data_IF_263662386907
#
_entry.id   IF_263662386907
#
_cell.length_a   1.000
_cell.length_b   1.000
_cell.length_c   1.000
_cell.angle_alpha   90.00
_cell.angle_beta   90.00
_cell.angle_gamma   90.00
#
_symmetry.space_group_name_H-M   'P 1'
#
loop_
_entity.id
_entity.type
_entity.pdbx_description
1 polymer ?
#
# COMPACT_ATOMS: atom_id res chain seq x y z
N UNK A 1 46.75 -32.82 51.77
CA UNK A 1 46.03 -32.05 51.95
C UNK A 1 45.68 -31.12 50.32
N UNK A 2 44.49 -31.60 49.48
CA UNK A 2 45.08 -30.96 48.02
C UNK A 2 43.65 -29.80 48.02
N UNK A 3 44.03 -28.66 47.74
CA UNK A 3 43.32 -27.76 47.26
C UNK A 3 42.86 -27.37 45.94
N UNK A 4 41.28 -28.24 46.19
CA UNK A 4 40.21 -28.05 44.59
C UNK A 4 40.12 -25.96 44.49
N UNK A 5 40.84 -25.77 43.53
CA UNK A 5 40.64 -24.80 42.74
C UNK A 5 39.49 -24.87 42.10
N UNK A 6 38.37 -24.27 43.27
CA UNK A 6 36.93 -24.03 41.87
C UNK A 6 36.70 -22.60 40.95
N UNK A 7 37.00 -23.07 39.63
CA UNK A 7 36.60 -22.33 38.52
C UNK A 7 35.01 -21.75 38.22
N UNK A 8 35.14 -20.08 38.68
CA UNK A 8 34.17 -19.63 38.49
C UNK A 8 34.25 -19.00 36.93
N UNK A 9 32.97 -19.81 36.30
CA UNK A 9 32.77 -19.16 35.17
C UNK A 9 31.31 -18.11 34.97
N UNK A 10 32.19 -16.73 34.22
CA UNK A 10 31.32 -15.97 34.45
C UNK A 10 30.23 -16.06 33.23
N UNK A 11 28.77 -16.41 32.59
CA UNK A 11 28.57 -16.37 31.63
C UNK A 11 27.63 -15.50 31.09
N UNK A 12 28.30 -14.54 30.10
CA UNK A 12 28.29 -12.96 29.43
C UNK A 12 27.30 -13.55 28.47
N UNK A 13 25.88 -12.81 29.41
CA UNK A 13 24.09 -12.91 28.72
C UNK A 13 24.53 -11.82 27.55
N UNK A 14 24.71 -12.29 26.27
CA UNK A 14 24.84 -10.86 25.15
C UNK A 14 23.23 -10.61 25.30
N UNK A 15 22.80 -9.50 26.02
CA UNK A 15 21.28 -9.01 25.40
C UNK A 15 21.53 -8.69 24.12
N UNK A 16 20.89 -9.34 23.58
CA UNK A 16 20.23 -8.97 21.78
C UNK A 16 18.97 -8.06 21.86
N UNK A 17 19.42 -6.80 21.88
CA UNK A 17 18.59 -6.16 21.91
C UNK A 17 17.71 -5.58 19.83
N UNK A 18 17.09 -6.16 20.07
CA UNK A 18 15.85 -6.49 18.68
C UNK A 18 15.43 -5.10 18.24
N UNK A 19 16.05 -4.47 17.64
CA UNK A 19 15.24 -2.87 16.94
C UNK A 19 13.78 -3.78 16.55
N UNK A 20 12.65 -3.00 17.80
CA UNK A 20 11.26 -3.10 17.28
C UNK A 20 11.24 -2.14 16.44
N UNK A 21 10.75 -2.32 15.01
CA UNK A 21 9.99 -2.18 13.99
C UNK A 21 9.26 -1.67 13.48
N UNK A 22 8.71 -0.09 13.88
CA UNK A 22 7.40 0.06 14.29
C UNK A 22 7.04 0.52 12.79
N UNK A 23 5.53 0.14 12.77
CA UNK A 23 5.02 0.17 11.72
C UNK A 23 4.63 2.01 11.56
N UNK A 24 4.66 2.73 10.45
CA UNK A 24 4.54 3.63 10.46
C UNK A 24 2.93 4.59 9.93
N UNK A 25 2.04 4.70 10.84
CA UNK A 25 0.78 5.09 10.74
C UNK A 25 0.50 6.17 9.75
N UNK A 26 -0.53 6.75 8.94
CA UNK A 26 -0.79 7.89 8.64
C UNK A 26 -1.01 8.56 9.08
N UNK A 27 -1.22 9.90 8.77
CA UNK A 27 -1.77 11.00 9.79
C UNK A 27 -2.52 12.21 8.33
N UNK A 28 -3.11 13.06 9.27
CA UNK A 28 -4.29 13.97 8.30
C UNK A 28 -4.99 13.49 6.97
N UNK A 29 -5.15 12.11 7.36
CA UNK A 29 -6.19 11.34 6.45
C UNK A 29 -7.59 11.05 6.66
N UNK A 30 -8.77 10.77 6.08
CA UNK A 30 -9.65 9.87 6.65
C UNK A 30 -10.00 9.17 5.27
N UNK A 31 -10.83 8.43 5.64
CA UNK A 31 -11.56 7.09 4.74
C UNK A 31 -13.29 7.20 4.92
N UNK A 32 -13.43 7.02 3.29
CA UNK A 32 -15.53 6.89 3.44
C UNK A 32 -15.34 6.04 2.33
N UNK A 33 -16.05 4.87 2.95
CA UNK A 33 -16.13 3.86 2.50
C UNK A 33 -17.40 3.87 1.02
N UNK A 34 -17.66 3.76 0.14
CA UNK A 34 -18.01 3.59 -0.97
C UNK A 34 -18.80 2.21 -1.10
N UNK A 35 -18.51 1.19 -1.08
CA UNK A 35 -18.70 0.18 -1.61
C UNK A 35 -17.72 -1.35 -1.48
N UNK A 36 -18.45 -2.26 -0.74
CA UNK A 36 -17.32 -3.85 -0.54
C UNK A 36 -18.59 -4.99 -0.34
N UNK A 37 -18.59 -5.64 -1.87
CA UNK A 37 -18.73 -7.05 -2.30
C UNK A 37 -18.08 -8.10 -2.59
N UNK A 38 -18.40 -9.06 -2.29
CA UNK A 38 -17.45 -10.33 -2.21
C UNK A 38 -17.93 -10.97 -3.24
N UNK A 39 -17.26 -11.06 -4.81
CA UNK A 39 -17.88 -11.69 -5.92
C UNK A 39 -16.93 -13.21 -6.07
N UNK A 40 -17.31 -14.36 -6.36
CA UNK A 40 -17.04 -15.72 -6.84
C UNK A 40 -15.62 -15.87 -8.02
N UNK A 41 -14.94 -16.14 -7.94
CA UNK A 41 -14.05 -16.93 -9.23
C UNK A 41 -14.60 -16.27 -10.43
N UNK A 42 -14.33 -15.40 -11.04
CA UNK A 42 -14.53 -15.23 -12.36
C UNK A 42 -12.82 -15.07 -13.39
N UNK A 43 -13.51 -15.32 -14.52
CA UNK A 43 -12.80 -14.80 -15.94
C UNK A 43 -13.86 -14.55 -16.81
N UNK A 44 -13.09 -12.89 -16.64
CA UNK A 44 -13.94 -11.90 -17.72
C UNK A 44 -12.73 -11.77 -18.84
N UNK A 45 -13.64 -11.56 -20.06
CA UNK A 45 -12.79 -11.52 -21.41
C UNK A 45 -13.65 -10.99 -22.32
N UNK A 46 -13.24 -9.48 -22.19
CA UNK A 46 -14.25 -8.28 -22.67
C UNK A 46 -13.42 -7.43 -23.95
N UNK A 47 -14.16 -8.11 -25.57
CA UNK A 47 -13.43 -7.42 -26.83
C UNK A 47 -14.34 -6.62 -27.43
N UNK A 48 -13.68 -5.48 -27.41
CA UNK A 48 -14.54 -4.78 -28.51
C UNK A 48 -13.77 -4.11 -29.84
N UNK A 49 -14.23 -4.93 -31.50
CA UNK A 49 -13.62 -4.56 -32.58
C UNK A 49 -14.24 -3.43 -32.81
N UNK A 50 -15.61 -2.54 -32.95
CA UNK A 50 -16.20 -1.24 -32.96
C UNK A 50 -16.27 -0.34 -31.92
N UNK A 51 -15.16 0.27 -31.36
CA UNK A 51 -15.23 1.66 -30.92
C UNK A 51 -14.90 3.19 -31.97
N UNK A 52 -15.44 4.02 -31.76
CA UNK A 52 -15.26 4.94 -33.16
C UNK A 52 -13.65 5.60 -32.55
N UNK A 53 -12.80 4.89 -33.63
CA UNK A 53 -11.74 5.66 -33.78
C UNK A 53 -10.94 5.30 -32.88
N UNK A 54 -11.08 4.05 -32.27
CA UNK A 54 -9.95 2.83 -31.48
C UNK A 54 -10.18 1.30 -32.19
N UNK A 55 -9.59 0.77 -32.83
CA UNK A 55 -9.72 -0.20 -33.39
C UNK A 55 -9.91 -1.68 -32.62
N UNK A 56 -9.39 -2.04 -31.28
CA UNK A 56 -9.14 -2.84 -30.51
C UNK A 56 -8.93 -2.76 -28.64
N UNK A 57 -10.19 -2.75 -28.21
CA UNK A 57 -10.02 -2.44 -26.86
C UNK A 57 -10.14 -4.21 -26.26
N UNK A 58 -9.51 -4.02 -25.51
CA UNK A 58 -9.54 -5.95 -24.82
C UNK A 58 -9.22 -5.18 -23.34
N UNK A 59 -10.18 -5.98 -22.78
CA UNK A 59 -9.77 -6.04 -21.16
C UNK A 59 -10.10 -8.00 -20.46
N UNK A 60 -9.33 -7.89 -19.70
CA UNK A 60 -9.09 -9.08 -19.23
C UNK A 60 -9.70 -8.97 -17.71
N UNK A 61 -10.30 -9.52 -16.66
CA UNK A 61 -10.29 -9.60 -15.30
C UNK A 61 -10.37 -11.03 -14.88
N UNK A 62 -9.36 -11.66 -14.17
CA UNK A 62 -9.31 -12.64 -13.34
C UNK A 62 -9.59 -12.92 -12.35
N UNK A 63 -9.86 -13.93 -11.61
CA UNK A 63 -9.59 -14.52 -9.92
C UNK A 63 -9.61 -15.71 -10.27
N UNK A 64 -8.63 -16.41 -9.60
CA UNK A 64 -8.98 -17.93 -9.32
C UNK A 64 -10.00 -18.32 -8.21
N UNK A 65 -10.23 -17.38 -6.91
CA UNK A 65 -11.14 -17.70 -6.00
C UNK A 65 -11.74 -16.33 -5.70
N UNK A 66 -12.61 -16.83 -4.85
CA UNK A 66 -13.41 -15.62 -4.54
C UNK A 66 -12.78 -14.14 -4.03
N UNK A 67 -13.09 -13.44 -4.09
CA UNK A 67 -12.41 -11.95 -4.08
C UNK A 67 -13.43 -10.55 -3.64
N UNK A 68 -12.83 -10.01 -2.25
CA UNK A 68 -13.51 -8.67 -2.21
C UNK A 68 -13.33 -7.52 -2.53
N UNK A 69 -13.84 -7.13 -3.80
CA UNK A 69 -13.98 -5.50 -3.95
C UNK A 69 -14.28 -4.59 -3.23
N UNK A 70 -14.08 -3.46 -2.54
CA UNK A 70 -13.91 -2.59 -2.10
C UNK A 70 -13.26 -1.43 -2.67
N UNK A 71 -14.61 -0.45 -2.41
CA UNK A 71 -14.03 0.89 -3.05
C UNK A 71 -14.33 2.07 -2.06
N UNK A 72 -13.01 3.04 -1.68
CA UNK A 72 -13.22 4.18 -0.35
C UNK A 72 -12.88 5.28 -1.38
N UNK A 73 -13.42 6.34 -1.05
CA UNK A 73 -12.39 7.80 -0.69
C UNK A 73 -11.89 7.94 0.06
N UNK A 74 -10.11 8.47 -0.25
CA UNK A 74 -9.34 8.91 0.58
C UNK A 74 -8.92 10.39 0.65
N UNK A 75 -9.18 11.31 1.72
CA UNK A 75 -8.95 12.07 1.62
C UNK A 75 -7.65 13.01 2.52
N UNK A 76 -7.03 13.69 1.81
CA UNK A 76 -5.46 14.13 2.35
C UNK A 76 -5.59 15.54 2.96
N UNK A 77 -5.52 16.22 4.27
CA UNK A 77 -5.44 17.03 4.46
C UNK A 77 -3.66 18.25 3.99
N UNK A 78 -3.90 18.83 3.65
CA UNK A 78 -2.33 19.63 3.66
C UNK A 78 -1.79 18.89 4.24
N UNK A 79 0.00 18.38 3.79
CA UNK A 79 0.62 17.88 4.76
C UNK A 79 0.22 16.29 5.05
N UNK A 80 -1.24 15.78 4.95
CA UNK A 80 -1.45 14.40 4.89
C UNK A 80 -0.41 13.65 4.01
N UNK A 81 -0.20 12.06 5.03
CA UNK A 81 0.34 11.22 4.33
C UNK A 81 -0.56 10.11 5.04
N UNK A 82 -0.18 8.82 3.93
CA UNK A 82 -0.72 7.68 4.11
C UNK A 82 0.09 6.62 5.24
N UNK A 83 1.31 6.96 5.46
CA UNK A 83 2.47 6.22 5.99
C UNK A 83 2.82 4.87 5.16
N UNK A 84 4.03 4.71 5.68
CA UNK A 84 4.45 3.31 4.70
C UNK A 84 3.39 2.19 4.80
N UNK A 85 3.13 1.49 3.56
CA UNK A 85 1.77 0.28 3.52
C UNK A 85 2.22 -0.52 2.36
N UNK A 86 1.01 -1.62 2.38
CA UNK A 86 0.93 -2.62 1.22
C UNK A 86 -0.12 -3.33 1.29
N UNK A 87 -0.73 -3.29 -0.07
CA UNK A 87 -2.15 -4.26 -0.30
C UNK A 87 -1.86 -6.13 -0.23
N UNK A 88 -3.22 -6.11 -0.26
CA UNK A 88 -3.22 -7.96 0.01
C UNK A 88 -3.55 -7.87 -1.23
N UNK A 89 -3.64 -7.39 -2.60
CA UNK A 89 -3.85 -7.92 -3.94
C UNK A 89 -3.68 -6.65 -4.95
N UNK A 90 -4.39 -6.63 -5.60
CA UNK A 90 -3.87 -5.10 -6.92
C UNK A 90 -4.98 -4.25 -6.34
N UNK A 91 -4.81 -2.63 -6.59
CA UNK A 91 -5.67 -1.88 -6.10
C UNK A 91 -5.43 -0.59 -7.69
N UNK A 92 -6.94 -0.57 -8.14
CA UNK A 92 -6.82 0.88 -9.13
C UNK A 92 -7.09 1.94 -8.38
N UNK A 93 -6.26 3.16 -8.58
CA UNK A 93 -6.49 4.19 -8.00
C UNK A 93 -6.81 5.46 -8.61
N UNK A 94 -7.57 6.35 -8.61
CA UNK A 94 -7.90 7.66 -9.55
C UNK A 94 -7.63 8.88 -8.33
N UNK A 95 -7.25 10.00 -8.88
CA UNK A 95 -6.40 11.23 -8.27
C UNK A 95 -8.55 11.86 -8.52
N UNK A 96 -9.45 12.17 -7.55
CA UNK A 96 -10.46 12.72 -7.65
C UNK A 96 -10.42 14.36 -7.85
N UNK A 97 -9.68 14.85 -7.15
CA UNK A 97 -9.34 16.23 -6.60
C UNK A 97 -7.71 16.63 -6.37
N UNK A 98 -7.18 17.72 -6.57
CA UNK A 98 -5.69 17.66 -5.97
C UNK A 98 -4.48 17.39 -6.57
N UNK A 99 -3.83 17.03 -5.77
CA UNK A 99 -2.23 16.97 -6.25
C UNK A 99 -1.88 15.86 -5.35
N UNK A 100 -1.05 14.88 -5.44
CA UNK A 100 -0.66 13.66 -5.01
C UNK A 100 0.61 13.62 -5.05
N UNK A 101 1.74 13.09 -4.49
CA UNK A 101 2.65 12.46 -4.38
C UNK A 101 3.14 10.77 -3.60
N UNK A 102 2.99 10.53 -4.58
CA UNK A 102 3.98 8.87 -4.17
C UNK A 102 4.75 8.68 -4.03
N UNK A 103 5.52 7.51 -3.33
CA UNK A 103 6.58 7.63 -2.71
C UNK A 103 7.41 5.76 -2.58
N UNK A 104 7.77 4.95 -3.67
CA UNK A 104 7.91 3.89 -3.19
C UNK A 104 9.21 3.53 -2.42
N UNK A 105 9.29 2.37 -1.73
CA UNK A 105 9.68 2.03 -0.75
C UNK A 105 11.02 1.36 -1.39
N UNK A 106 10.81 0.76 -3.00
CA UNK A 106 11.82 -0.26 -3.40
C UNK A 106 13.29 0.96 -3.92
N UNK A 107 12.44 2.39 -3.99
CA UNK A 107 13.46 3.28 -4.80
C UNK A 107 14.76 3.99 -4.32
N UNK A 108 15.76 3.51 -4.02
CA UNK A 108 16.91 4.32 -3.46
C UNK A 108 16.96 5.49 -3.62
N UNK A 109 16.65 6.22 -4.64
CA UNK A 109 16.59 7.68 -4.76
C UNK A 109 15.60 8.52 -3.61
N UNK A 110 14.46 7.68 -3.46
CA UNK A 110 13.04 8.54 -2.64
C UNK A 110 12.86 9.23 -3.84
N UNK A 111 12.54 9.36 -5.24
CA UNK A 111 11.84 10.03 -6.18
C UNK A 111 10.20 9.94 -6.19
N UNK A 112 10.14 11.51 -6.20
CA UNK A 112 8.65 11.67 -5.91
C UNK A 112 8.24 11.41 -7.38
N UNK A 113 6.83 10.31 -7.16
CA UNK A 113 5.93 10.29 -8.33
C UNK A 113 4.46 11.30 -8.39
N UNK A 114 4.45 12.26 -8.95
CA UNK A 114 3.37 13.57 -9.10
C UNK A 114 2.36 12.90 -9.59
N UNK A 115 1.01 12.79 -9.00
CA UNK A 115 -0.20 12.05 -9.27
C UNK A 115 -0.98 13.08 -9.23
N UNK A 116 -1.40 14.25 -10.33
CA UNK A 116 -2.59 15.34 -10.52
C UNK A 116 -3.77 14.90 -10.80
N UNK A 117 -4.87 15.83 -10.29
CA UNK A 117 -6.14 15.53 -10.60
C UNK A 117 -6.51 14.79 -12.11
N UNK A 118 -7.41 13.58 -11.96
CA UNK A 118 -7.47 12.91 -13.61
C UNK A 118 -6.41 11.75 -13.49
N UNK A 119 -5.36 11.66 -12.67
CA UNK A 119 -4.22 10.74 -12.77
C UNK A 119 -4.83 9.12 -12.23
N UNK A 120 -4.58 8.25 -13.43
CA UNK A 120 -5.01 6.79 -12.91
C UNK A 120 -3.95 6.27 -12.88
N UNK A 121 -3.67 5.28 -11.43
CA UNK A 121 -2.64 3.82 -11.35
C UNK A 121 -3.67 2.61 -11.39
N UNK A 122 -3.12 1.57 -11.99
CA UNK A 122 -2.97 0.57 -11.24
C UNK A 122 -2.03 -0.21 -10.40
N UNK A 123 -1.93 -0.07 -9.31
CA UNK A 123 -0.93 -0.78 -8.53
C UNK A 123 -0.81 -2.66 -8.19
N UNK A 124 -0.08 -3.34 -9.06
CA UNK A 124 -0.04 -4.85 -8.93
C UNK A 124 0.96 -5.19 -7.92
N UNK A 125 0.30 -5.17 -7.06
CA UNK A 125 1.76 -5.30 -5.77
C UNK A 125 2.15 -6.37 -5.52
N UNK A 126 3.28 -7.23 -5.21
CA UNK A 126 3.58 -8.27 -4.32
C UNK A 126 3.58 -7.66 -3.00
N UNK A 127 2.46 -8.25 -2.15
CA UNK A 127 2.36 -7.86 -0.18
C UNK A 127 3.77 -7.44 -0.08
N UNK A 128 4.91 -7.45 -0.60
CA UNK A 128 5.94 -6.98 0.16
C UNK A 128 6.82 -5.66 -0.61
N UNK A 129 5.81 -4.96 -1.48
CA UNK A 129 5.58 -4.10 -2.02
C UNK A 129 5.20 -3.12 -0.76
N UNK A 130 5.89 -1.37 -0.55
CA UNK A 130 5.64 -0.52 -0.15
C UNK A 130 6.09 0.73 -0.26
N UNK A 131 5.31 1.17 -0.54
CA UNK A 131 4.73 2.33 -0.88
C UNK A 131 4.07 3.59 0.60
N UNK A 132 4.40 4.72 0.00
CA UNK A 132 3.65 6.00 0.56
C UNK A 132 3.25 7.16 -0.35
N UNK A 133 1.57 7.30 -0.06
CA UNK A 133 1.29 8.97 -0.50
C UNK A 133 1.16 10.16 0.51
N UNK A 134 1.72 11.08 -0.28
CA UNK A 134 1.60 12.55 0.52
C UNK A 134 1.09 13.19 0.05
N UNK A 135 0.00 14.34 0.51
CA UNK A 135 -0.26 15.86 -0.33
C UNK A 135 0.50 16.62 0.43
N UNK A 136 1.83 16.84 -0.42
CA UNK A 136 2.42 18.36 -0.30
C UNK A 136 2.24 19.60 -0.73
N UNK A 137 0.94 19.78 -1.06
CA UNK A 137 0.39 20.91 -1.36
C UNK A 137 -0.40 21.61 -0.58
N UNK A 138 -0.86 22.99 -0.45
CA UNK A 138 -1.64 23.64 0.70
C UNK A 138 -2.61 23.74 0.76
N UNK A 139 -3.34 22.42 -0.71
CA UNK A 139 -5.07 22.00 -0.69
C UNK A 139 -5.46 21.05 -0.54
N UNK A 140 -6.46 20.74 -0.31
CA UNK A 140 -6.78 19.09 0.43
C UNK A 140 -7.17 18.38 -1.13
N UNK A 141 -6.43 16.93 -1.33
CA UNK A 141 -6.68 16.18 -2.59
C UNK A 141 -7.14 14.79 -1.61
N UNK A 142 -7.73 14.41 -2.78
CA UNK A 142 -8.92 12.89 -2.71
C UNK A 142 -8.52 12.10 -3.66
N UNK A 143 -8.70 11.20 -3.09
CA UNK A 143 -7.66 9.29 -4.23
C UNK A 143 -9.50 8.77 -4.11
N UNK A 144 -10.50 8.48 -5.09
CA UNK A 144 -10.95 7.28 -4.95
C UNK A 144 -10.24 5.59 -5.22
N UNK A 145 -10.16 5.21 -4.51
CA UNK A 145 -9.48 3.75 -4.06
C UNK A 145 -10.10 2.33 -4.55
N UNK A 146 -9.64 1.66 -5.35
CA UNK A 146 -10.86 0.42 -5.53
C UNK A 146 -9.46 -0.74 -4.93
N UNK A 147 -10.05 -1.54 -4.37
CA UNK A 147 -9.27 -2.82 -3.48
C UNK A 147 -9.69 -3.99 -4.78
N UNK A 148 -8.71 -4.57 -4.49
CA UNK A 148 -8.99 -6.50 -4.89
C UNK A 148 -8.18 -7.19 -3.87
N UNK A 149 -8.86 -7.95 -2.99
CA UNK A 149 -8.02 -8.43 -1.79
C UNK A 149 -9.36 -9.88 -1.41
N UNK A 150 -7.97 -10.91 -0.98
CA UNK A 150 -8.84 -11.98 0.13
C UNK A 150 -10.31 -11.49 0.53
N UNK A 151 -11.11 -12.69 0.37
CA UNK A 151 -12.35 -12.06 1.24
C UNK A 151 -11.72 -12.18 2.65
N UNK A 152 -12.79 -11.41 2.84
CA UNK A 152 -12.31 -11.04 4.99
C UNK A 152 -11.61 -10.49 5.39
N UNK A 153 -10.50 -9.70 4.20
CA UNK A 153 -9.93 -8.35 4.57
C UNK A 153 -9.65 -7.94 4.77
N UNK A 154 -9.61 -7.10 6.32
CA UNK A 154 -9.56 -5.48 6.77
C UNK A 154 -9.15 -5.50 7.82
N UNK A 155 -8.21 -4.45 7.85
CA UNK A 155 -8.36 -3.10 7.02
C UNK A 155 -7.96 -3.38 5.53
N UNK A 156 -8.07 -2.77 4.37
CA UNK A 156 -7.91 -3.31 2.95
C UNK A 156 -6.42 -2.85 2.78
N UNK A 157 -5.35 -2.65 3.71
CA UNK A 157 -4.11 -2.06 3.66
C UNK A 157 -3.60 -2.67 4.64
N UNK A 158 -1.96 -2.91 4.99
CA UNK A 158 -1.36 -3.52 5.90
C UNK A 158 -0.22 -2.03 5.94
N UNK A 159 -0.13 -1.76 7.21
CA UNK A 159 0.81 -1.04 7.37
C UNK A 159 2.08 -1.33 7.78
N UNK A 160 3.44 -0.84 7.40
CA UNK A 160 4.28 -1.10 7.11
C UNK A 160 5.82 -0.64 8.08
N UNK A 161 6.81 -0.64 8.09
CA UNK A 161 8.09 0.35 9.08
C UNK A 161 8.46 0.74 7.28
N UNK A 162 8.91 1.77 7.51
CA UNK A 162 10.01 2.48 6.65
C UNK A 162 10.60 1.77 5.85
N UNK A 163 10.90 1.85 4.51
CA UNK A 163 12.07 1.15 4.19
C UNK A 163 13.40 1.87 4.61
N UNK A 164 13.41 3.05 5.19
CA UNK A 164 14.44 3.76 5.40
C UNK A 164 14.81 4.45 4.08
N UNK A 165 14.43 4.50 2.48
CA UNK A 165 15.16 4.92 1.87
C UNK A 165 15.03 6.68 1.25
N UNK A 166 13.59 7.28 2.30
CA UNK A 166 13.37 8.37 2.00
C UNK A 166 13.68 8.98 4.13
N UNK A 167 14.16 10.38 3.45
CA UNK A 167 14.20 10.77 4.81
C UNK A 167 13.04 11.81 5.87
N UNK A 168 12.06 10.85 5.72
CA UNK A 168 10.64 10.90 6.80
C UNK A 168 10.10 9.51 6.72
#
# INVERSE_FOLDING_TARGET
MSKKRMLVGAALVAAISGAVVSATPGSGISFVPLSRATYEAFDVNFKSDEFVDNPKFKVKLWSSHDVDIATQVVTFQPGGYSGWHSHGGPVIIAVKSGTLTEYDGNDPTCSPNTLPQGSGKIEVEDPSHVHMVRNETSSVAELVVTYFMPVGLNPPRVDRPSPGNCPF
#
